data_IF_095438371753
#
_entry.id   IF_095438371753
#
_cell.length_a   1.000
_cell.length_b   1.000
_cell.length_c   1.000
_cell.angle_alpha   90.00
_cell.angle_beta   90.00
_cell.angle_gamma   90.00
#
_symmetry.space_group_name_H-M   'P 1'
#
loop_
_entity.id
_entity.type
_entity.pdbx_description
1 polymer ?
#
# COMPACT_ATOMS: atom_id res chain seq x y z
N UNK A 1 -27.01 -68.97 -45.08
CA UNK A 1 -26.60 -68.76 -46.44
C UNK A 1 -25.48 -67.08 -45.84
N UNK A 2 -24.92 -67.47 -46.21
CA UNK A 2 -23.97 -66.95 -47.29
C UNK A 2 -23.47 -65.37 -47.12
N UNK A 3 -22.14 -65.53 -46.20
CA UNK A 3 -20.49 -65.09 -47.07
C UNK A 3 -20.46 -63.34 -47.02
N UNK A 4 -19.48 -63.15 -47.04
CA UNK A 4 -18.04 -63.26 -47.34
C UNK A 4 -17.26 -62.14 -46.82
N UNK A 5 -16.21 -61.92 -46.77
CA UNK A 5 -15.12 -61.43 -46.48
C UNK A 5 -14.74 -59.86 -47.19
N UNK A 6 -13.37 -60.06 -46.28
CA UNK A 6 -12.29 -59.05 -46.42
C UNK A 6 -11.80 -58.43 -47.37
N UNK A 7 -10.16 -58.03 -47.37
CA UNK A 7 -9.50 -57.83 -46.46
C UNK A 7 -8.87 -56.62 -46.82
N UNK A 8 -7.94 -56.59 -45.50
CA UNK A 8 -6.69 -55.41 -45.37
C UNK A 8 -6.24 -54.22 -46.79
N UNK A 9 -5.59 -53.64 -45.56
CA UNK A 9 -4.28 -53.24 -45.78
C UNK A 9 -4.23 -51.35 -45.73
N UNK A 10 -3.09 -51.08 -44.86
CA UNK A 10 -1.92 -50.55 -44.95
C UNK A 10 -1.60 -49.05 -44.61
N UNK A 11 -0.59 -48.70 -43.70
CA UNK A 11 0.33 -48.20 -43.96
C UNK A 11 -0.13 -46.44 -42.67
N UNK A 12 0.28 -46.35 -41.88
CA UNK A 12 2.13 -45.76 -41.24
C UNK A 12 1.34 -44.85 -41.38
N UNK A 13 1.77 -43.45 -40.70
CA UNK A 13 1.86 -42.24 -40.67
C UNK A 13 2.18 -41.43 -39.59
N UNK A 14 3.25 -41.60 -38.22
CA UNK A 14 3.67 -41.01 -37.45
C UNK A 14 3.43 -39.60 -38.11
N UNK A 15 3.16 -38.47 -37.21
CA UNK A 15 3.74 -37.36 -36.59
C UNK A 15 3.38 -36.95 -35.39
N UNK A 16 4.45 -37.00 -34.43
CA UNK A 16 4.55 -36.64 -33.32
C UNK A 16 4.74 -35.19 -33.43
N UNK A 17 3.29 -34.49 -32.86
CA UNK A 17 2.77 -32.93 -32.47
C UNK A 17 3.16 -32.79 -30.98
N UNK A 18 4.42 -32.21 -30.52
CA UNK A 18 5.14 -31.56 -29.34
C UNK A 18 4.02 -30.79 -29.23
N UNK A 19 3.73 -31.40 -27.43
CA UNK A 19 2.24 -29.77 -27.54
C UNK A 19 3.80 -28.81 -26.49
N UNK A 20 4.47 -27.65 -27.27
CA UNK A 20 4.86 -26.62 -26.53
C UNK A 20 3.96 -26.51 -25.75
N UNK A 21 4.00 -26.42 -23.92
CA UNK A 21 3.52 -25.73 -23.33
C UNK A 21 4.57 -24.57 -23.33
N UNK A 22 3.62 -23.38 -23.89
CA UNK A 22 4.09 -21.71 -23.85
C UNK A 22 3.80 -21.53 -22.03
N UNK A 23 4.81 -21.46 -21.40
CA UNK A 23 4.97 -21.06 -19.84
C UNK A 23 5.06 -19.26 -19.88
N UNK A 24 4.15 -18.94 -20.18
CA UNK A 24 3.30 -17.61 -19.73
C UNK A 24 4.19 -16.75 -19.26
N UNK A 25 5.59 -15.95 -19.01
CA UNK A 25 5.99 -15.62 -18.41
C UNK A 25 5.13 -14.68 -17.82
N UNK A 26 4.31 -14.51 -16.35
CA UNK A 26 3.32 -13.40 -16.05
C UNK A 26 3.98 -11.99 -15.82
N UNK A 27 3.97 -10.95 -16.85
CA UNK A 27 4.79 -10.27 -16.88
C UNK A 27 3.79 -9.43 -15.55
N UNK A 28 4.46 -9.20 -14.33
CA UNK A 28 4.01 -8.69 -13.55
C UNK A 28 3.14 -7.63 -13.40
N UNK A 29 1.52 -7.53 -13.11
CA UNK A 29 0.65 -6.45 -13.38
C UNK A 29 0.93 -5.20 -13.09
N UNK A 30 1.50 -4.27 -14.21
CA UNK A 30 2.05 -3.05 -13.52
C UNK A 30 0.90 -2.45 -13.24
N UNK A 31 0.69 -1.53 -11.83
CA UNK A 31 0.21 -1.16 -11.03
C UNK A 31 -0.59 -0.32 -11.54
N UNK A 32 -1.99 0.35 -11.56
CA UNK A 32 -2.70 1.03 -12.12
C UNK A 32 -2.20 2.44 -12.16
N UNK A 33 -2.18 3.06 -13.01
CA UNK A 33 -1.22 4.52 -13.06
C UNK A 33 -2.84 5.61 -12.64
N UNK A 34 -3.09 6.57 -12.44
CA UNK A 34 -3.14 7.89 -12.34
C UNK A 34 -2.32 9.59 -12.13
N UNK A 35 -2.93 10.40 -13.28
CA UNK A 35 -2.35 11.36 -13.42
C UNK A 35 -2.87 12.39 -12.17
N UNK A 36 -1.91 12.68 -11.36
CA UNK A 36 -1.56 13.83 -10.38
C UNK A 36 -2.39 15.43 -10.63
N UNK A 37 -3.26 15.87 -10.19
CA UNK A 37 -3.64 17.16 -10.47
C UNK A 37 -3.07 18.20 -10.46
N UNK A 38 -1.65 18.24 -9.14
CA UNK A 38 -1.48 19.40 -9.04
C UNK A 38 0.23 19.01 -10.12
N UNK A 39 0.51 18.35 -9.93
CA UNK A 39 1.93 17.50 -10.62
C UNK A 39 1.64 17.37 -11.79
N UNK A 40 0.70 17.05 -12.48
CA UNK A 40 0.53 16.80 -13.82
C UNK A 40 1.22 15.09 -14.39
N UNK A 41 2.12 15.01 -13.25
CA UNK A 41 2.40 13.51 -13.01
C UNK A 41 1.87 12.24 -13.53
N UNK A 42 2.18 11.29 -14.09
CA UNK A 42 1.35 10.08 -13.85
C UNK A 42 2.20 9.43 -12.78
N UNK A 43 1.61 8.65 -12.02
CA UNK A 43 2.00 7.78 -10.83
C UNK A 43 0.93 6.73 -10.68
N UNK A 44 1.62 5.42 -9.91
CA UNK A 44 0.67 4.79 -9.54
C UNK A 44 -0.08 5.14 -8.10
N UNK A 45 -1.44 4.06 -8.03
CA UNK A 45 -2.49 4.48 -7.47
C UNK A 45 -1.96 4.63 -6.00
N UNK A 46 -1.08 3.48 -5.53
CA UNK A 46 -0.76 3.61 -4.43
C UNK A 46 0.03 5.26 -3.55
N UNK A 47 0.36 5.62 -4.62
CA UNK A 47 0.90 7.50 -4.39
C UNK A 47 -0.09 8.31 -4.12
N UNK A 48 -1.30 8.14 -4.70
CA UNK A 48 -2.06 8.87 -4.55
C UNK A 48 -3.63 8.68 -3.90
N UNK A 49 -4.25 9.53 -3.72
CA UNK A 49 -5.80 10.03 -2.85
C UNK A 49 -6.38 10.28 -3.92
N UNK A 50 -7.34 9.50 -4.07
CA UNK A 50 -9.01 9.79 -4.92
C UNK A 50 -9.66 10.59 -4.07
N UNK A 51 -10.69 10.80 -4.83
CA UNK A 51 -11.51 12.17 -4.67
C UNK A 51 -12.57 11.98 -5.41
N UNK A 52 -13.65 12.11 -5.06
CA UNK A 52 -15.12 12.57 -6.10
C UNK A 52 -15.89 13.72 -5.63
N UNK A 53 -16.63 14.16 -6.54
CA UNK A 53 -17.34 15.22 -6.50
C UNK A 53 -18.85 14.90 -6.07
N UNK A 54 -19.36 15.29 -5.02
CA UNK A 54 -20.85 14.25 -4.91
C UNK A 54 -21.86 14.92 -5.68
N UNK A 55 -23.10 14.88 -5.52
CA UNK A 55 -23.97 15.07 -6.54
C UNK A 55 -24.54 16.61 -6.24
N UNK A 56 -24.10 16.98 -4.84
CA UNK A 56 -24.52 18.48 -4.30
C UNK A 56 -23.52 19.49 -4.57
N UNK A 57 -22.30 18.78 -4.96
CA UNK A 57 -20.96 19.86 -6.01
C UNK A 57 -20.33 19.41 -4.18
N UNK A 58 -20.02 18.61 -3.76
CA UNK A 58 -19.17 18.66 -2.73
C UNK A 58 -18.15 18.13 -2.83
N UNK A 59 -16.35 18.39 -2.26
CA UNK A 59 -15.67 17.45 -2.57
C UNK A 59 -15.45 16.18 -1.71
N UNK A 60 -15.31 14.95 -1.84
CA UNK A 60 -15.44 13.88 -0.82
C UNK A 60 -14.24 13.10 -1.01
N UNK A 61 -13.49 13.28 0.07
CA UNK A 61 -11.77 11.84 0.07
C UNK A 61 -12.49 11.08 0.22
N UNK A 62 -11.59 9.93 -1.02
CA UNK A 62 -12.32 8.77 -1.04
C UNK A 62 -10.93 7.71 -1.09
N UNK A 63 -10.38 7.76 -0.12
CA UNK A 63 -9.46 6.97 0.15
C UNK A 63 -9.39 5.54 -0.16
N UNK A 64 -10.29 4.78 0.20
CA UNK A 64 -11.09 3.74 -0.03
C UNK A 64 -11.39 3.38 -1.23
N UNK A 65 -11.61 4.33 -2.54
CA UNK A 65 -11.38 4.20 -3.48
C UNK A 65 -12.71 3.04 -4.00
N UNK A 66 -13.82 3.36 -3.11
CA UNK A 66 -15.19 3.00 -3.17
C UNK A 66 -16.44 3.77 -3.45
N UNK A 67 -15.97 5.02 -3.67
CA UNK A 67 -17.38 5.78 -4.04
C UNK A 67 -17.25 5.87 -5.62
N UNK A 68 -18.95 6.30 -6.04
CA UNK A 68 -19.46 6.08 -7.22
C UNK A 68 -18.60 7.67 -8.04
N UNK A 69 -18.67 7.58 -9.23
CA UNK A 69 -18.32 9.07 -10.36
C UNK A 69 -16.84 8.63 -10.77
N UNK A 70 -16.42 9.63 -11.27
CA UNK A 70 -15.11 10.26 -11.77
C UNK A 70 -14.40 10.79 -10.95
N UNK A 71 -13.01 9.91 -10.90
CA UNK A 71 -11.69 9.92 -9.54
C UNK A 71 -11.32 11.31 -9.81
N UNK A 72 -10.41 12.28 -8.90
CA UNK A 72 -9.69 12.99 -8.92
C UNK A 72 -8.43 12.77 -8.05
N UNK A 73 -7.28 12.85 -8.92
CA UNK A 73 -6.44 12.15 -8.11
C UNK A 73 -4.97 13.20 -7.70
N UNK A 74 -4.44 13.26 -6.63
CA UNK A 74 -3.62 13.99 -5.61
C UNK A 74 -2.60 13.08 -5.40
N UNK A 75 -1.83 13.60 -5.68
CA UNK A 75 -0.04 12.56 -4.73
C UNK A 75 -0.40 13.30 -3.69
N UNK A 76 -0.11 11.98 -2.68
CA UNK A 76 -0.22 12.12 -1.16
C UNK A 76 0.24 13.01 -0.61
N UNK A 77 0.72 14.15 -0.65
CA UNK A 77 1.96 15.44 -0.08
C UNK A 77 1.39 16.59 0.24
N UNK A 78 2.01 17.15 1.43
CA UNK A 78 0.86 18.08 1.59
C UNK A 78 1.78 19.55 0.80
N UNK A 79 2.62 19.37 -0.10
CA UNK A 79 2.81 20.99 -0.62
C UNK A 79 1.48 20.36 -2.11
N UNK A 80 1.77 19.29 -2.51
CA UNK A 80 0.58 18.90 -3.35
C UNK A 80 -1.18 19.42 -2.53
N UNK A 81 -1.51 19.18 -1.79
CA UNK A 81 -2.82 19.25 -1.36
C UNK A 81 -2.57 20.81 -1.11
N UNK A 82 -1.69 21.50 -1.14
CA UNK A 82 -2.07 23.31 -0.50
C UNK A 82 -2.06 23.72 -2.26
N UNK A 83 -1.06 23.37 -3.21
CA UNK A 83 -1.44 23.53 -4.46
C UNK A 83 -2.53 23.62 -4.87
N UNK A 84 -2.88 22.45 -4.58
CA UNK A 84 -4.65 21.85 -5.50
C UNK A 84 -5.33 22.95 -4.89
N UNK A 85 -5.56 23.13 -3.81
CA UNK A 85 -6.81 23.58 -2.77
C UNK A 85 -6.47 25.28 -3.17
N UNK A 86 -5.11 25.88 -3.36
CA UNK A 86 -5.00 27.30 -3.56
C UNK A 86 -5.45 27.58 -5.12
N UNK A 87 -5.10 26.65 -6.16
CA UNK A 87 -5.48 27.09 -7.16
C UNK A 87 -6.55 26.29 -7.90
N UNK A 88 -7.17 25.63 -6.97
CA UNK A 88 -8.76 25.41 -7.18
C UNK A 88 -8.80 24.14 -8.13
N UNK A 89 -7.88 23.34 -8.04
CA UNK A 89 -7.50 22.43 -9.23
C UNK A 89 -8.96 21.50 -8.93
N UNK A 90 -9.48 21.06 -7.95
CA UNK A 90 -10.55 20.80 -8.19
C UNK A 90 -12.20 20.67 -8.86
N UNK A 91 -11.74 21.74 -9.15
CA UNK A 91 -13.01 23.08 -9.34
C UNK A 91 -12.45 22.38 -11.38
N UNK A 92 -11.46 22.93 -11.46
CA UNK A 92 -10.66 22.96 -12.74
C UNK A 92 -10.80 21.42 -13.61
N UNK A 93 -10.81 20.52 -12.86
CA UNK A 93 -10.72 18.70 -12.93
C UNK A 93 -12.00 18.29 -13.13
N UNK A 94 -13.32 18.62 -12.15
CA UNK A 94 -14.13 18.27 -12.86
C UNK A 94 -15.10 18.86 -13.82
N UNK A 95 -14.42 20.19 -14.49
CA UNK A 95 -15.01 21.22 -15.00
C UNK A 95 -16.74 21.43 -14.84
N UNK A 96 -16.44 22.21 -13.37
CA UNK A 96 -17.61 22.51 -12.80
C UNK A 96 -17.47 22.91 -11.25
N UNK A 97 -18.18 23.90 -10.63
CA UNK A 97 -18.07 24.59 -9.74
C UNK A 97 -17.80 22.95 -8.22
N UNK A 98 -16.96 23.32 -7.77
CA UNK A 98 -16.87 21.86 -6.68
C UNK A 98 -16.54 23.11 -4.95
N UNK A 99 -17.18 22.54 -4.03
CA UNK A 99 -17.12 23.19 -2.56
C UNK A 99 -16.00 22.67 -2.04
N UNK A 100 -14.45 22.85 -1.74
CA UNK A 100 -13.56 22.59 -1.02
C UNK A 100 -14.10 22.85 0.16
N UNK A 101 -13.73 22.01 1.66
CA UNK A 101 -13.71 22.53 2.60
C UNK A 101 -12.45 23.38 2.92
N UNK A 102 -12.40 24.45 3.90
CA UNK A 102 -11.53 25.11 3.92
C UNK A 102 -10.52 24.11 4.71
N UNK A 103 -10.64 23.30 5.39
CA UNK A 103 -9.45 22.20 6.43
C UNK A 103 -9.62 20.67 5.77
N UNK A 104 -9.85 20.67 4.09
CA UNK A 104 -9.74 19.60 3.86
C UNK A 104 -8.10 18.84 3.93
N UNK A 105 -7.36 19.72 4.04
CA UNK A 105 -6.04 19.08 4.66
C UNK A 105 -6.05 18.08 5.59
N UNK A 106 -6.39 18.86 6.84
CA UNK A 106 -6.94 18.07 8.44
C UNK A 106 -7.71 17.31 8.40
N UNK A 107 -9.02 17.20 7.58
CA UNK A 107 -10.04 16.16 7.55
C UNK A 107 -9.13 15.06 6.43
N UNK A 108 -8.42 15.30 5.28
CA UNK A 108 -7.39 13.96 5.41
C UNK A 108 -6.92 13.22 5.70
N UNK A 109 -5.86 13.96 6.31
CA UNK A 109 -5.03 14.06 7.31
C UNK A 109 -5.77 13.10 8.03
N UNK A 110 -6.74 13.25 8.71
CA UNK A 110 -7.06 12.69 10.06
C UNK A 110 -7.87 11.10 9.51
N UNK A 111 -9.08 11.05 8.39
CA UNK A 111 -8.82 9.96 7.34
C UNK A 111 -8.20 9.16 7.58
N UNK A 112 -6.74 9.46 7.02
CA UNK A 112 -5.74 8.58 6.61
C UNK A 112 -5.14 7.69 7.85
N UNK A 113 -4.97 8.77 8.86
CA UNK A 113 -5.26 7.97 10.54
C UNK A 113 -5.62 7.05 10.60
N UNK A 114 -6.83 7.67 10.60
CA UNK A 114 -8.17 6.49 10.71
C UNK A 114 -8.17 5.16 10.04
N UNK A 115 -7.76 5.03 8.64
CA UNK A 115 -7.82 3.98 7.37
C UNK A 115 -6.19 3.34 8.05
N UNK A 116 -5.17 3.89 8.88
CA UNK A 116 -4.35 3.04 9.09
C UNK A 116 -4.31 1.86 10.31
N UNK A 117 -5.47 3.11 11.62
CA UNK A 117 -5.20 2.28 12.31
C UNK A 117 -6.73 1.47 11.83
N UNK A 118 -7.37 1.35 11.80
CA UNK A 118 -8.31 0.14 11.35
C UNK A 118 -7.67 -0.87 10.69
N UNK A 119 -7.05 -0.34 9.28
CA UNK A 119 -6.18 -1.52 8.95
C UNK A 119 -5.25 -2.57 10.26
N UNK A 120 -4.97 -1.79 10.92
CA UNK A 120 -3.86 -2.60 12.18
C UNK A 120 -4.63 -3.19 12.77
N UNK A 121 -5.98 -2.79 13.19
CA UNK A 121 -7.25 -3.44 13.93
C UNK A 121 -7.58 -4.63 12.69
N UNK A 122 -7.53 -4.74 11.83
CA UNK A 122 -8.25 -5.75 10.99
C UNK A 122 -6.84 -6.82 11.12
N UNK A 123 -5.46 -6.64 10.84
CA UNK A 123 -4.47 -6.82 10.53
C UNK A 123 -4.39 -7.82 12.42
N UNK A 124 -4.78 -7.23 13.30
CA UNK A 124 -4.98 -8.50 14.61
C UNK A 124 -6.26 -9.29 14.67
N UNK A 125 -6.89 -8.61 14.26
CA UNK A 125 -8.26 -10.06 14.13
C UNK A 125 -7.76 -11.08 13.54
N UNK A 126 -6.89 -10.87 12.17
CA UNK A 126 -6.48 -11.56 11.39
C UNK A 126 -5.44 -12.60 12.01
N UNK A 127 -5.02 -12.33 13.14
CA UNK A 127 -3.67 -13.11 13.99
C UNK A 127 -2.57 -12.57 13.33
N UNK A 128 -2.84 -11.41 12.16
CA UNK A 128 -1.20 -11.02 11.68
C UNK A 128 -0.16 -10.08 12.28
N UNK A 129 -0.41 -9.89 13.42
CA UNK A 129 0.44 -9.01 14.45
C UNK A 129 0.83 -9.22 15.61
N UNK A 130 1.89 -9.26 16.06
CA UNK A 130 3.07 -9.02 17.35
C UNK A 130 3.22 -7.98 17.63
N UNK A 131 2.90 -7.98 18.97
CA UNK A 131 3.17 -6.64 19.74
C UNK A 131 3.90 -6.69 21.44
N UNK A 132 4.75 -5.92 21.21
CA UNK A 132 5.73 -5.87 22.36
C UNK A 132 7.19 -6.18 22.51
N UNK A 133 8.15 -5.33 23.00
CA UNK A 133 9.52 -6.31 22.67
C UNK A 133 9.98 -7.09 22.12
N UNK A 134 10.04 -8.34 23.31
CA UNK A 134 10.22 -9.31 23.07
C UNK A 134 9.54 -10.43 22.48
N UNK A 135 8.49 -10.19 21.97
CA UNK A 135 7.51 -10.44 21.04
C UNK A 135 8.03 -10.62 19.84
N UNK A 136 8.33 -8.99 19.16
CA UNK A 136 8.91 -8.53 18.22
C UNK A 136 9.84 -9.07 17.93
N UNK A 137 11.09 -8.81 18.86
CA UNK A 137 12.13 -9.19 18.68
C UNK A 137 12.49 -11.20 18.34
N UNK A 138 11.82 -11.59 18.78
CA UNK A 138 11.84 -13.32 18.39
C UNK A 138 11.06 -13.14 17.20
N UNK A 139 9.89 -12.76 16.87
CA UNK A 139 9.57 -12.74 15.19
C UNK A 139 10.54 -12.18 14.56
N UNK A 140 11.62 -11.35 14.50
CA UNK A 140 12.26 -10.66 13.28
C UNK A 140 13.17 -11.93 13.49
N UNK A 141 13.58 -12.34 14.67
CA UNK A 141 14.78 -13.74 14.20
C UNK A 141 13.90 -15.01 13.58
N UNK A 142 13.07 -14.87 13.79
CA UNK A 142 11.94 -16.54 12.61
C UNK A 142 12.06 -15.62 11.24
N UNK A 143 12.19 -14.22 11.10
CA UNK A 143 12.18 -14.18 9.18
C UNK A 143 10.54 -13.86 9.43
N UNK A 144 9.40 -13.44 10.63
CA UNK A 144 8.08 -13.76 10.58
C UNK A 144 7.04 -12.39 10.43
N UNK A 145 7.92 -11.32 10.19
CA UNK A 145 8.11 -9.89 9.75
C UNK A 145 7.95 -9.19 8.53
N UNK A 146 6.86 -8.65 7.82
CA UNK A 146 7.06 -7.95 6.68
C UNK A 146 6.86 -6.14 7.25
N UNK A 147 6.66 -6.02 7.88
CA UNK A 147 6.55 -4.84 8.15
C UNK A 147 6.37 -4.52 9.68
N UNK A 148 7.37 -3.74 10.32
CA UNK A 148 7.58 -2.87 11.51
C UNK A 148 7.27 -1.57 12.07
N UNK A 149 6.15 -1.80 12.93
CA UNK A 149 5.72 -0.50 13.56
C UNK A 149 6.07 0.15 14.86
N UNK A 150 6.67 1.20 14.92
CA UNK A 150 7.14 1.41 16.02
C UNK A 150 6.38 3.24 16.29
N UNK A 151 6.05 3.30 17.56
CA UNK A 151 5.61 4.15 17.95
C UNK A 151 6.34 6.00 17.95
N UNK A 152 5.95 6.50 17.08
CA UNK A 152 6.78 8.15 17.27
C UNK A 152 6.90 8.50 18.96
N UNK A 153 6.60 8.10 20.13
CA UNK A 153 6.98 8.67 21.62
C UNK A 153 7.39 7.11 22.01
N UNK A 154 8.77 5.96 21.27
CA UNK A 154 8.93 5.72 21.86
C UNK A 154 10.04 5.81 22.01
N UNK A 155 10.47 5.28 23.36
CA UNK A 155 11.94 5.61 24.08
C UNK A 155 13.21 5.30 22.81
N UNK A 156 14.24 6.01 23.12
CA UNK A 156 14.99 5.70 21.90
C UNK A 156 15.75 4.42 22.41
N UNK A 157 16.28 3.65 23.11
CA UNK A 157 16.85 2.80 23.76
C UNK A 157 16.14 1.20 23.14
N UNK A 158 15.22 1.01 23.41
CA UNK A 158 13.65 0.25 22.87
C UNK A 158 14.00 0.09 21.44
N UNK A 159 13.60 1.54 20.73
CA UNK A 159 13.55 1.76 19.48
C UNK A 159 14.84 1.41 18.93
N UNK A 160 15.89 2.09 19.06
CA UNK A 160 17.38 1.56 18.76
C UNK A 160 17.96 -0.13 18.56
N UNK A 161 17.71 -0.81 19.63
CA UNK A 161 17.42 -2.14 19.81
C UNK A 161 17.11 -3.17 18.54
N UNK A 162 15.64 -2.92 18.46
CA UNK A 162 14.74 -3.84 17.13
C UNK A 162 15.30 -2.76 16.06
N UNK A 163 15.68 -1.61 15.84
CA UNK A 163 16.00 -1.32 14.30
C UNK A 163 17.24 -1.87 14.43
N UNK A 164 18.29 -1.96 14.98
CA UNK A 164 19.62 -2.56 15.03
C UNK A 164 19.14 -3.93 14.43
N UNK A 165 18.40 -5.15 14.99
CA UNK A 165 18.05 -6.13 15.04
C UNK A 165 17.21 -6.54 13.55
N UNK A 166 16.64 -5.52 13.27
CA UNK A 166 15.83 -5.39 11.93
C UNK A 166 16.55 -5.49 10.90
N UNK A 167 17.73 -4.56 11.06
CA UNK A 167 18.90 -4.52 10.13
C UNK A 167 19.48 -5.53 9.80
N UNK A 168 19.82 -6.07 10.97
CA UNK A 168 21.09 -7.59 10.64
C UNK A 168 20.13 -8.41 10.30
N UNK A 169 18.85 -8.72 10.25
CA UNK A 169 17.91 -10.07 10.29
C UNK A 169 17.02 -9.81 8.75
N UNK A 170 16.89 -8.77 8.73
CA UNK A 170 15.90 -8.13 7.28
C UNK A 170 16.02 -6.53 7.13
N UNK A 171 17.44 -6.03 6.12
CA UNK A 171 17.81 -5.31 5.94
C UNK A 171 16.60 -4.30 5.17
N UNK A 172 16.19 -5.32 4.31
CA UNK A 172 14.82 -4.75 3.20
C UNK A 172 13.52 -4.60 4.19
N UNK A 173 13.52 -5.01 5.90
CA UNK A 173 12.02 -4.51 6.18
C UNK A 173 11.86 -3.65 6.43
N UNK A 174 10.78 -2.73 6.08
CA UNK A 174 10.48 -1.63 6.31
C UNK A 174 10.00 -1.14 7.66
N UNK A 175 10.78 -0.08 7.86
CA UNK A 175 10.36 0.50 9.87
C UNK A 175 9.59 1.55 9.58
N UNK A 176 8.24 1.56 10.35
CA UNK A 176 7.47 2.84 9.83
C UNK A 176 7.05 3.67 11.54
N UNK A 177 6.39 4.51 10.96
CA UNK A 177 6.21 5.18 12.71
C UNK A 177 5.24 5.84 11.90
N UNK A 178 3.61 6.07 12.48
CA UNK A 178 2.75 6.79 12.01
C UNK A 178 1.95 7.91 12.85
N UNK A 179 1.69 7.26 14.48
CA UNK A 179 1.15 7.34 15.32
C UNK A 179 1.72 7.51 16.87
N UNK A 180 1.29 7.72 18.46
CA UNK A 180 2.12 7.20 19.15
C UNK A 180 1.26 5.98 19.88
N UNK A 181 2.29 5.61 20.82
CA UNK A 181 1.90 4.02 21.94
C UNK A 181 0.52 4.32 22.29
N UNK A 182 -0.04 4.91 22.68
CA UNK A 182 -1.48 4.88 22.91
C UNK A 182 -2.06 4.51 21.99
N UNK A 183 -2.08 5.40 20.82
CA UNK A 183 -3.25 5.55 19.57
C UNK A 183 -3.11 3.95 19.08
N UNK A 184 -1.68 3.51 19.14
CA UNK A 184 -1.69 1.55 18.30
C UNK A 184 -2.01 1.01 19.46
N UNK A 185 -1.81 1.32 20.54
CA UNK A 185 -2.59 0.49 21.78
C UNK A 185 -3.99 0.20 21.44
N UNK A 186 -4.68 1.38 21.16
CA UNK A 186 -6.06 1.53 20.86
C UNK A 186 -6.44 0.43 19.81
N UNK A 187 -5.98 0.45 18.86
CA UNK A 187 -6.13 -0.39 17.86
C UNK A 187 -6.03 -2.25 17.42
N UNK A 188 -4.74 -2.13 18.88
CA UNK A 188 -4.36 -3.47 19.30
C UNK A 188 -5.34 -4.09 20.54
N UNK A 189 -6.40 -3.15 21.05
CA UNK A 189 -7.00 -3.46 21.94
C UNK A 189 -6.63 -3.51 23.48
N UNK A 190 -5.54 -2.54 23.86
CA UNK A 190 -4.57 -2.39 24.40
C UNK A 190 -4.35 -1.38 25.01
N UNK A 191 -3.55 -0.42 26.51
CA UNK A 191 -3.14 0.64 26.76
C UNK A 191 -2.14 1.21 26.08
N UNK A 192 -1.44 0.41 25.40
CA UNK A 192 -0.21 1.06 24.93
C UNK A 192 0.01 0.26 23.69
N UNK A 193 0.96 0.40 22.77
CA UNK A 193 2.03 -0.87 22.05
C UNK A 193 2.95 0.41 21.60
N UNK A 194 4.37 -0.18 21.76
CA UNK A 194 5.65 0.64 21.11
C UNK A 194 6.17 0.12 20.17
N UNK A 195 6.14 -1.27 19.95
CA UNK A 195 6.65 -2.26 18.90
C UNK A 195 5.90 -3.09 17.93
N UNK A 196 5.38 -2.71 17.02
CA UNK A 196 4.41 -3.87 16.26
C UNK A 196 5.01 -4.34 15.28
N UNK A 197 5.20 -5.80 15.07
CA UNK A 197 5.24 -6.51 14.02
C UNK A 197 3.93 -7.07 13.17
N UNK A 198 3.98 -6.86 11.61
CA UNK A 198 2.91 -7.34 11.07
C UNK A 198 3.91 -8.60 10.31
N UNK A 199 2.95 -9.37 10.07
CA UNK A 199 3.22 -10.53 9.43
C UNK A 199 3.24 -10.21 7.90
N UNK A 200 4.44 -11.37 6.80
CA UNK A 200 4.31 -10.54 5.75
C UNK A 200 3.46 -11.02 4.80
N UNK A 201 2.62 -10.06 3.48
CA UNK A 201 1.55 -10.50 2.83
C UNK A 201 0.60 -9.06 2.75
N UNK A 202 -0.68 -9.13 2.72
CA UNK A 202 -1.91 -8.38 2.45
C UNK A 202 -1.84 -6.93 3.48
N UNK A 203 -1.31 -7.00 4.95
CA UNK A 203 -1.58 -6.22 5.59
C UNK A 203 -0.65 -5.53 5.99
N UNK A 204 0.97 -6.14 5.92
CA UNK A 204 1.84 -5.72 5.39
C UNK A 204 1.97 -4.60 5.17
N UNK A 205 1.81 -4.94 3.14
CA UNK A 205 1.87 -4.36 2.24
C UNK A 205 0.47 -3.13 2.43
N UNK A 206 -0.22 -3.06 2.62
CA UNK A 206 -1.39 -2.56 2.50
C UNK A 206 -1.12 -1.39 3.83
N UNK A 207 -0.81 -1.52 5.08
CA UNK A 207 -0.44 -0.72 5.98
C UNK A 207 0.84 0.12 5.49
N UNK A 208 1.88 -0.34 5.13
CA UNK A 208 2.85 0.66 4.51
C UNK A 208 2.73 1.16 3.27
N UNK A 209 1.57 0.78 2.66
CA UNK A 209 1.13 1.88 1.68
C UNK A 209 0.31 3.07 1.93
N UNK A 210 -0.73 2.86 3.20
CA UNK A 210 -1.27 4.05 3.79
C UNK A 210 -0.45 4.98 4.58
N UNK A 211 0.67 4.30 5.54
CA UNK A 211 1.41 4.54 6.41
C UNK A 211 2.11 6.05 6.19
N UNK A 212 2.42 5.31 4.60
CA UNK A 212 3.74 6.16 3.58
C UNK A 212 2.75 7.46 3.02
N UNK A 213 1.35 7.25 2.23
CA UNK A 213 0.80 8.06 2.47
C UNK A 213 0.09 9.34 3.37
N UNK A 214 -0.18 8.87 4.59
CA UNK A 214 0.02 9.50 5.57
C UNK A 214 0.96 10.75 5.79
N UNK A 215 2.10 9.76 6.00
CA UNK A 215 3.58 10.72 6.36
C UNK A 215 3.74 12.16 5.12
N UNK A 216 3.33 11.32 3.73
CA UNK A 216 3.75 12.58 2.51
C UNK A 216 2.56 13.79 3.00
N UNK A 217 1.14 13.50 3.86
CA UNK A 217 0.36 14.59 4.04
C UNK A 217 0.82 15.54 4.97
N UNK A 218 2.00 14.66 5.94
CA UNK A 218 2.48 15.54 7.36
C UNK A 218 3.51 16.17 6.99
N UNK A 219 3.93 15.93 5.67
CA UNK A 219 5.20 16.51 5.32
C UNK A 219 6.30 15.85 5.59
N UNK A 220 6.09 14.44 6.51
CA UNK A 220 7.02 14.09 6.81
C UNK A 220 8.13 12.98 5.73
N UNK A 221 8.88 12.64 5.82
CA UNK A 221 10.01 11.84 5.66
C UNK A 221 10.13 10.60 5.82
N UNK A 222 9.23 9.88 5.23
CA UNK A 222 9.07 8.54 5.72
C UNK A 222 10.77 7.67 5.72
N UNK A 223 11.18 7.59 6.92
CA UNK A 223 12.78 6.91 6.91
C UNK A 223 12.40 5.12 6.57
N UNK A 224 12.13 4.85 5.36
CA UNK A 224 12.08 3.78 5.20
C UNK A 224 13.77 3.46 5.06
N UNK A 225 14.32 2.02 5.24
CA UNK A 225 15.55 2.03 5.26
C UNK A 225 15.76 1.35 3.95
N UNK A 226 15.49 1.98 2.77
CA UNK A 226 15.84 1.73 1.51
C UNK A 226 17.38 1.64 1.41
N UNK A 227 17.88 0.12 1.84
CA UNK A 227 19.06 -0.45 1.20
C UNK A 227 19.00 -0.81 -0.02
N UNK A 228 19.43 0.29 -1.43
CA UNK A 228 19.30 0.08 -2.45
C UNK A 228 18.42 -0.17 -3.72
N UNK A 229 17.88 1.12 -3.87
CA UNK A 229 17.70 1.34 -5.29
C UNK A 229 18.87 2.07 -5.95
N UNK A 230 19.67 1.60 -6.93
CA UNK A 230 20.50 2.56 -7.36
C UNK A 230 19.35 3.94 -7.69
N UNK A 231 20.17 5.51 -7.82
CA UNK A 231 19.94 6.08 -7.94
C UNK A 231 20.25 6.63 -10.00
N UNK A 232 19.17 5.93 -11.08
CA UNK A 232 19.70 6.18 -12.27
C UNK A 232 19.73 7.91 -12.40
N UNK A 233 20.87 8.17 -12.49
CA UNK A 233 21.54 8.66 -13.29
C UNK A 233 21.40 10.02 -13.94
N UNK A 234 21.96 11.06 -13.12
CA UNK A 234 22.69 11.72 -14.43
C UNK A 234 23.57 11.23 -15.28
N UNK A 235 22.66 11.73 -16.18
CA UNK A 235 23.86 12.03 -17.94
C UNK A 235 23.03 12.95 -18.57
#
# INVERSE_FOLDING_TARGET
>A
MARADGPADGSQGGSQGGSGHRRGGGRAAEAPQRRCLASGRVLPKDQLLRFVVAPDGSLVPDLGERLPGRGLWLQARQDMMAAACAKNLFAKAAKRQVRVPDDLARQVEHLALKRCLDLLGLARRAGAVVAGFEKVKAALRAGEVGLLIQAADAADDGRQKIQALARAVAPQLPVLQFCGAAELGVALGREAAVHVGIAPGRFAEGLAREIRRLAGLRGATVQINEVGRPTEGER
#
